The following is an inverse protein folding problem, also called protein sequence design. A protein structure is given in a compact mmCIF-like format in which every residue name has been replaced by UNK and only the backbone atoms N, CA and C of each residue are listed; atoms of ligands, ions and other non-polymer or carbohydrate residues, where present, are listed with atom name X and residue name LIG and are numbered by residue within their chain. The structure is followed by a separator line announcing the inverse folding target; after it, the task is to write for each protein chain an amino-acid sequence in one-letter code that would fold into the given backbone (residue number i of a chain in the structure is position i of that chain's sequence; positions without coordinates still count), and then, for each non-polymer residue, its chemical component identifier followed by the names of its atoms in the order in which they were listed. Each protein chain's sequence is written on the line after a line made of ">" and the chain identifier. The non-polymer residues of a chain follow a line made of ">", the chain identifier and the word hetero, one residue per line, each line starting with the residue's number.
data_IF_505555532784
#
_entry.id   IF_505555532784
#
_cell.length_a   1.000
_cell.length_b   1.000
_cell.length_c   1.000
_cell.angle_alpha   90.00
_cell.angle_beta   90.00
_cell.angle_gamma   90.00
#
_symmetry.space_group_name_H-M   'P 1'
#
loop_
_entity.id
_entity.type
_entity.pdbx_description
1 polymer ?
#
# COMPACT_ATOMS: atom_id res chain seq x y z
N UNK A 1 37.00 58.04 -34.04
CA UNK A 1 35.60 57.21 -33.41
C UNK A 1 35.24 55.81 -33.34
N UNK A 2 36.06 54.71 -32.19
CA UNK A 2 36.36 53.50 -32.27
C UNK A 2 35.81 52.70 -31.10
N UNK A 3 35.41 53.12 -30.27
CA UNK A 3 35.00 52.26 -28.93
C UNK A 3 33.27 51.63 -28.65
N UNK A 4 32.69 50.97 -29.12
CA UNK A 4 31.36 50.58 -29.04
C UNK A 4 31.03 48.76 -29.54
N UNK A 5 32.44 48.45 -29.77
CA UNK A 5 32.64 46.42 -30.37
C UNK A 5 32.84 45.82 -28.74
N UNK A 6 33.76 46.54 -27.50
CA UNK A 6 34.19 45.91 -26.90
C UNK A 6 33.03 45.65 -25.90
N UNK A 7 31.71 46.84 -25.80
CA UNK A 7 31.01 46.29 -24.21
C UNK A 7 30.21 45.17 -25.08
N UNK A 8 29.91 45.13 -26.12
CA UNK A 8 28.72 44.02 -26.63
C UNK A 8 29.40 42.79 -26.50
N UNK A 9 30.26 42.20 -26.87
CA UNK A 9 30.72 41.17 -26.47
C UNK A 9 31.23 40.67 -25.12
N UNK A 10 31.74 42.06 -23.66
CA UNK A 10 32.13 41.17 -22.55
C UNK A 10 30.03 40.89 -22.33
N UNK A 11 29.22 41.95 -22.72
CA UNK A 11 27.70 41.54 -22.18
C UNK A 11 27.18 40.16 -22.91
N UNK A 12 27.54 39.68 -24.12
CA UNK A 12 27.65 38.27 -24.94
C UNK A 12 27.83 37.06 -23.61
N UNK A 13 29.13 37.16 -23.37
CA UNK A 13 29.94 36.48 -22.75
C UNK A 13 29.44 36.37 -21.65
N UNK A 14 29.01 37.67 -20.58
CA UNK A 14 28.35 37.16 -19.40
C UNK A 14 27.03 36.48 -19.03
N UNK A 15 26.00 37.14 -20.43
CA UNK A 15 25.06 36.23 -20.65
C UNK A 15 24.91 34.81 -20.80
N UNK A 16 25.75 34.18 -21.72
CA UNK A 16 26.38 32.97 -21.90
C UNK A 16 26.85 32.16 -21.14
N UNK A 17 27.30 33.02 -19.90
CA UNK A 17 27.95 32.30 -18.43
C UNK A 17 27.20 32.04 -18.16
N UNK A 18 26.29 32.89 -17.37
CA UNK A 18 25.40 33.16 -16.61
C UNK A 18 24.33 31.53 -17.08
N UNK A 19 23.86 31.57 -18.59
CA UNK A 19 22.77 30.67 -19.28
C UNK A 19 23.61 28.83 -18.90
N UNK A 20 24.86 29.35 -18.63
CA UNK A 20 25.75 27.97 -18.45
C UNK A 20 25.53 27.58 -16.97
N UNK A 21 26.20 28.28 -16.10
CA UNK A 21 25.91 27.87 -14.96
C UNK A 21 24.48 27.81 -14.79
N UNK A 22 23.47 27.75 -14.95
CA UNK A 22 22.13 27.77 -14.52
C UNK A 22 21.61 26.43 -15.19
N UNK A 23 22.12 25.83 -16.41
CA UNK A 23 21.88 24.84 -17.18
C UNK A 23 23.00 23.69 -16.06
N UNK A 24 24.04 23.98 -15.62
CA UNK A 24 25.12 23.09 -14.87
C UNK A 24 23.93 22.42 -13.63
N UNK A 25 23.35 23.98 -12.88
CA UNK A 25 22.33 23.65 -11.49
C UNK A 25 21.17 22.72 -12.20
N UNK A 26 20.67 22.81 -13.13
CA UNK A 26 19.48 22.15 -13.28
C UNK A 26 19.67 21.19 -13.93
N UNK A 27 20.74 20.36 -14.48
CA UNK A 27 21.34 19.05 -14.73
C UNK A 27 21.85 18.22 -13.48
N UNK A 28 22.40 19.33 -12.46
CA UNK A 28 22.88 18.50 -11.20
C UNK A 28 21.33 18.33 -9.99
N UNK A 29 20.77 19.10 -10.00
CA UNK A 29 19.35 19.14 -9.60
C UNK A 29 18.29 18.11 -9.84
N UNK A 30 18.46 18.18 -11.45
CA UNK A 30 17.86 16.80 -12.18
C UNK A 30 18.19 15.09 -11.72
N UNK A 31 19.74 15.36 -11.67
CA UNK A 31 19.98 13.77 -11.03
C UNK A 31 20.12 14.09 -9.25
N UNK A 32 20.00 15.13 -8.75
CA UNK A 32 19.53 14.83 -6.95
C UNK A 32 17.96 14.37 -7.09
N UNK A 33 17.00 14.79 -8.17
CA UNK A 33 15.91 14.18 -8.36
C UNK A 33 15.74 12.89 -8.55
N UNK A 34 16.70 12.51 -9.26
CA UNK A 34 16.67 11.21 -9.91
C UNK A 34 16.67 10.01 -9.27
N UNK A 35 18.14 10.50 -8.19
CA UNK A 35 18.95 9.46 -7.16
C UNK A 35 17.95 9.49 -5.69
N UNK A 36 17.40 10.62 -5.91
CA UNK A 36 16.28 10.57 -4.67
C UNK A 36 15.23 9.69 -5.01
N UNK A 37 14.27 9.57 -6.18
CA UNK A 37 13.20 9.37 -6.43
C UNK A 37 13.74 7.46 -6.19
N UNK A 38 14.94 6.71 -7.36
CA UNK A 38 15.16 5.82 -7.00
C UNK A 38 15.38 5.01 -5.47
N UNK A 39 15.68 6.03 -4.57
CA UNK A 39 16.05 5.96 -3.53
C UNK A 39 14.91 5.65 -2.53
N UNK A 40 13.60 6.04 -3.31
CA UNK A 40 12.44 6.31 -2.41
C UNK A 40 12.01 4.68 -2.79
N UNK A 41 11.89 4.38 -4.14
CA UNK A 41 11.45 3.30 -5.02
C UNK A 41 12.13 1.91 -4.25
N UNK A 42 13.12 2.19 -3.89
CA UNK A 42 14.13 1.20 -3.17
C UNK A 42 13.33 0.40 -2.08
N UNK A 43 13.13 2.10 -1.45
CA UNK A 43 12.57 1.17 -0.06
C UNK A 43 11.08 1.25 -0.32
N UNK A 44 10.54 1.67 -1.01
CA UNK A 44 9.31 1.40 -0.95
C UNK A 44 8.89 -0.36 -1.49
N UNK A 45 9.83 -0.65 -2.53
CA UNK A 45 9.63 -2.47 -3.46
C UNK A 45 10.38 -3.37 -1.89
N UNK A 46 11.20 -2.57 -1.24
CA UNK A 46 11.37 -3.30 0.66
C UNK A 46 10.37 -3.39 1.28
N UNK A 47 9.08 -2.53 1.18
CA UNK A 47 8.25 -2.63 2.19
C UNK A 47 8.23 -1.56 3.08
N UNK A 48 9.14 -0.75 3.08
CA UNK A 48 9.56 0.37 4.25
C UNK A 48 7.67 1.51 3.97
N UNK A 49 7.28 1.65 4.90
CA UNK A 49 6.32 2.56 5.56
C UNK A 49 6.59 4.55 4.74
N UNK A 50 5.39 4.83 4.60
CA UNK A 50 5.84 6.48 4.15
C UNK A 50 6.32 7.18 5.59
N UNK A 51 6.12 6.55 6.88
CA UNK A 51 6.80 7.52 8.09
C UNK A 51 7.80 6.55 8.16
N UNK A 52 8.46 5.03 7.48
CA UNK A 52 9.96 4.73 7.54
C UNK A 52 10.65 5.50 6.69
N UNK A 53 10.22 5.50 5.46
CA UNK A 53 11.00 6.81 4.17
C UNK A 53 11.36 7.99 4.72
N UNK A 54 10.10 8.60 5.65
CA UNK A 54 10.19 9.74 5.84
C UNK A 54 11.03 10.23 7.23
N UNK A 55 11.55 9.25 7.91
CA UNK A 55 12.40 8.72 9.00
C UNK A 55 13.89 8.72 8.45
N UNK A 56 13.95 7.82 7.51
CA UNK A 56 15.37 7.11 6.42
C UNK A 56 15.61 8.91 5.73
N UNK A 57 14.80 9.47 5.20
CA UNK A 57 15.04 10.33 3.75
C UNK A 57 14.79 11.45 4.21
N UNK A 58 14.81 11.96 5.02
CA UNK A 58 14.47 13.31 6.03
C UNK A 58 13.60 14.16 5.27
N UNK A 59 12.35 13.57 4.62
CA UNK A 59 11.70 14.43 4.08
C UNK A 59 10.21 14.31 4.01
N UNK A 60 9.52 15.43 3.64
CA UNK A 60 7.68 14.74 4.17
C UNK A 60 6.86 14.14 2.93
N UNK A 61 6.17 13.87 4.22
CA UNK A 61 5.14 12.58 3.27
C UNK A 61 4.64 13.24 1.87
N UNK A 62 4.05 14.43 1.55
CA UNK A 62 3.94 14.65 0.15
C UNK A 62 4.65 14.62 -1.02
N UNK A 63 5.76 14.67 -0.45
CA UNK A 63 7.17 14.32 -1.62
C UNK A 63 7.42 12.84 -2.08
N UNK A 64 7.15 12.27 -1.09
CA UNK A 64 7.24 10.54 -0.88
C UNK A 64 5.87 10.46 -1.77
N UNK A 65 5.03 10.88 -1.57
CA UNK A 65 3.64 10.41 -2.20
C UNK A 65 3.73 10.83 -3.97
N UNK A 66 4.36 11.97 -4.29
CA UNK A 66 4.55 12.97 -5.30
C UNK A 66 5.50 11.88 -6.21
N UNK A 67 6.38 11.52 -5.54
CA UNK A 67 7.44 10.33 -6.14
C UNK A 67 6.79 9.10 -6.91
N UNK A 68 6.06 8.38 -5.79
CA UNK A 68 5.67 6.74 -5.81
C UNK A 68 4.66 7.27 -6.78
N UNK A 69 3.93 8.82 -7.02
CA UNK A 69 2.51 8.68 -7.70
C UNK A 69 3.02 9.12 -9.22
N UNK A 70 4.79 9.72 -9.30
CA UNK A 70 5.28 10.07 -10.72
C UNK A 70 5.52 8.88 -11.35
N UNK A 71 5.67 7.52 -10.64
CA UNK A 71 6.09 6.22 -11.02
C UNK A 71 5.22 5.39 -11.18
N UNK A 72 4.13 5.89 -11.34
CA UNK A 72 3.12 4.88 -11.41
C UNK A 72 2.58 3.91 -9.80
N UNK A 73 2.96 3.86 -9.26
CA UNK A 73 3.04 3.28 -7.26
C UNK A 73 1.76 3.40 -7.12
N UNK A 74 0.70 2.70 -7.55
CA UNK A 74 -0.65 3.44 -6.67
C UNK A 74 -0.62 3.00 -5.32
N UNK A 75 -1.09 3.52 -4.84
CA UNK A 75 -1.87 3.77 -2.92
C UNK A 75 -2.22 2.15 -2.76
N UNK A 76 -1.22 1.14 -2.39
CA UNK A 76 -1.00 0.21 -2.21
C UNK A 76 -0.08 -0.18 -0.89
N UNK A 77 -0.63 -0.09 0.16
CA UNK A 77 0.36 -0.20 1.42
C UNK A 77 0.71 -1.55 1.58
N UNK A 78 2.07 -1.63 1.40
CA UNK A 78 2.78 -2.69 1.20
C UNK A 78 3.10 -3.70 2.87
N UNK A 79 2.62 -2.72 3.54
CA UNK A 79 3.06 -3.36 4.75
C UNK A 79 1.03 -3.93 4.81
N UNK A 80 0.42 -4.51 4.00
CA UNK A 80 -0.66 -5.47 4.11
C UNK A 80 -0.13 -6.50 3.46
N UNK A 81 0.84 -6.67 3.10
CA UNK A 81 1.14 -8.20 2.65
C UNK A 81 2.03 -9.12 4.01
N UNK A 82 3.01 -8.27 4.39
CA UNK A 82 3.55 -9.35 5.58
C UNK A 82 2.37 -9.11 6.71
N UNK A 83 1.17 -8.45 6.96
CA UNK A 83 0.16 -8.95 7.49
C UNK A 83 -0.63 -9.51 7.06
N UNK A 84 -1.08 -9.73 5.40
CA UNK A 84 -2.12 -10.75 5.37
C UNK A 84 -1.25 -12.15 5.18
N UNK A 85 -0.21 -12.02 5.18
CA UNK A 85 0.32 -13.76 5.42
C UNK A 85 0.88 -14.21 6.74
N UNK A 86 0.87 -13.14 7.52
CA UNK A 86 0.93 -13.61 8.86
C UNK A 86 -0.45 -13.95 9.74
N UNK A 87 -1.40 -13.41 9.04
CA UNK A 87 -3.17 -13.68 9.39
C UNK A 87 -3.45 -14.93 8.88
N UNK A 88 -3.21 -15.39 7.64
CA UNK A 88 -3.32 -16.78 6.83
C UNK A 88 -2.61 -17.70 7.49
N UNK A 89 -1.14 -17.20 7.75
CA UNK A 89 -0.65 -18.49 8.46
C UNK A 89 -0.78 -18.86 10.35
N UNK A 90 -1.36 -17.60 10.71
CA UNK A 90 -2.05 -17.59 12.42
C UNK A 90 -3.42 -18.20 11.96
N UNK A 91 -4.35 -17.82 11.00
CA UNK A 91 -5.37 -18.48 11.41
C UNK A 91 -5.50 -20.39 10.31
N UNK A 92 -4.71 -20.75 9.70
CA UNK A 92 -4.36 -21.93 9.36
C UNK A 92 -3.89 -22.57 10.75
N UNK A 93 -2.46 -22.03 11.01
CA UNK A 93 -2.19 -22.95 12.34
C UNK A 93 -3.46 -23.43 13.36
N UNK A 94 -4.87 -22.06 13.65
CA UNK A 94 -5.33 -22.82 14.66
C UNK A 94 -6.51 -23.64 14.15
N UNK A 95 -6.32 -23.60 12.71
CA UNK A 95 -7.70 -24.46 11.86
C UNK A 95 -6.82 -25.90 12.64
N UNK A 96 -5.19 -26.21 11.71
CA UNK A 96 -4.87 -27.43 12.09
C UNK A 96 -5.05 -27.71 13.54
N UNK A 97 -4.45 -27.12 14.47
CA UNK A 97 -5.05 -27.15 16.18
C UNK A 97 -6.74 -28.14 16.06
N UNK A 98 -7.20 -27.25 15.72
CA UNK A 98 -8.49 -27.52 15.49
C UNK A 98 -9.14 -29.19 15.16
N UNK A 99 -8.63 -29.39 13.97
CA UNK A 99 -8.14 -30.52 13.41
C UNK A 99 -7.49 -31.54 13.95
N UNK A 100 -7.00 -31.42 14.50
CA UNK A 100 -5.98 -32.26 15.73
C UNK A 100 -6.55 -32.23 16.74
N UNK A 101 -8.27 -32.21 16.76
CA UNK A 101 -8.71 -32.53 18.34
C UNK A 101 -8.75 -31.39 19.45
N UNK A 102 -7.95 -30.43 19.12
CA UNK A 102 -7.42 -29.69 20.26
C UNK A 102 -9.08 -28.77 20.51
N UNK A 103 -9.43 -28.31 21.57
CA UNK A 103 -10.53 -27.71 22.11
C UNK A 103 -10.27 -26.01 21.63
N UNK A 104 -10.94 -25.00 22.03
CA UNK A 104 -11.01 -23.86 21.84
C UNK A 104 -9.75 -22.96 22.59
N UNK A 105 -10.30 -23.54 23.89
CA UNK A 105 -9.48 -23.16 25.16
C UNK A 105 -8.17 -23.46 25.03
N UNK A 106 -7.70 -24.92 24.20
CA UNK A 106 -6.65 -25.78 24.51
C UNK A 106 -5.75 -24.66 23.23
N UNK A 107 -6.51 -24.11 22.17
CA UNK A 107 -5.91 -23.08 21.21
C UNK A 107 -5.62 -22.35 21.76
N UNK A 108 -6.70 -21.77 22.27
CA UNK A 108 -6.27 -20.08 23.01
C UNK A 108 -4.62 -20.87 23.79
N UNK A 109 -4.69 -21.31 24.82
CA UNK A 109 -3.24 -21.87 25.81
C UNK A 109 -2.28 -21.50 25.01
N UNK A 110 -2.18 -22.93 23.62
CA UNK A 110 -0.98 -23.03 22.55
C UNK A 110 -0.83 -22.28 21.69
N UNK A 111 -1.65 -21.16 21.61
CA UNK A 111 -1.45 -19.91 20.58
C UNK A 111 -1.08 -18.54 21.54
N UNK A 112 -0.88 -19.00 23.20
CA UNK A 112 -0.67 -17.20 23.84
C UNK A 112 -1.73 -16.59 23.41
N UNK A 113 -3.22 -16.45 23.07
CA UNK A 113 -4.28 -15.73 23.02
C UNK A 113 -5.08 -15.89 23.60
N UNK A 114 -6.36 -15.13 23.65
CA UNK A 114 -7.76 -15.09 24.11
C UNK A 114 -8.90 -15.93 23.14
N UNK A 115 -9.50 -16.33 23.91
CA UNK A 115 -10.63 -17.80 23.42
C UNK A 115 -11.02 -16.53 22.03
N UNK A 116 -11.90 -15.64 22.51
CA UNK A 116 -12.20 -14.35 21.23
C UNK A 116 -11.30 -14.36 20.46
N UNK A 117 -9.75 -14.22 20.07
CA UNK A 117 -8.87 -14.30 19.45
C UNK A 117 -8.71 -15.07 18.51
N UNK A 118 -9.11 -16.87 18.93
CA UNK A 118 -9.06 -18.26 18.46
C UNK A 118 -10.33 -18.47 18.11
N UNK A 119 -11.36 -17.73 18.31
CA UNK A 119 -13.11 -17.56 17.44
C UNK A 119 -12.98 -16.78 16.77
N UNK A 120 -12.28 -15.96 16.15
CA UNK A 120 -11.90 -15.08 15.19
C UNK A 120 -10.74 -15.71 13.92
N UNK A 121 -9.88 -16.04 14.30
CA UNK A 121 -8.92 -16.89 13.90
C UNK A 121 -9.78 -18.40 13.07
N UNK A 122 -10.35 -19.37 13.68
CA UNK A 122 -10.91 -20.20 13.32
C UNK A 122 -12.13 -19.95 11.91
N UNK A 123 -13.23 -18.59 12.37
CA UNK A 123 -14.03 -17.89 11.34
C UNK A 123 -13.03 -17.66 10.18
N UNK A 124 -11.82 -16.76 10.19
CA UNK A 124 -11.07 -16.50 9.15
C UNK A 124 -10.47 -17.84 8.30
N UNK A 125 -10.35 -18.96 9.35
CA UNK A 125 -9.76 -20.12 8.65
C UNK A 125 -10.33 -20.74 7.60
N UNK A 126 -11.83 -20.66 8.45
CA UNK A 126 -12.52 -21.64 7.72
C UNK A 126 -13.22 -20.83 6.37
N UNK A 127 -13.58 -19.53 6.38
CA UNK A 127 -14.12 -18.87 5.17
C UNK A 127 -12.79 -18.86 4.07
N UNK A 128 -11.58 -18.18 4.63
CA UNK A 128 -10.65 -18.75 3.45
C UNK A 128 -10.04 -20.27 2.84
N UNK A 129 -10.97 -21.06 3.61
CA UNK A 129 -10.71 -22.59 3.26
C UNK A 129 -11.50 -22.72 1.99
N UNK A 130 -12.76 -21.60 2.72
CA UNK A 130 -14.04 -22.35 1.34
C UNK A 130 -15.10 -20.98 2.33
N UNK A 131 -15.17 -20.31 0.72
CA UNK A 131 -15.47 -18.64 1.29
C UNK A 131 -17.44 -18.95 0.86
N UNK A 132 -17.84 -20.01 0.63
CA UNK A 132 -19.14 -20.46 0.35
C UNK A 132 -19.62 -20.29 1.85
N UNK A 133 -18.27 -21.25 3.07
CA UNK A 133 -19.11 -20.98 4.45
C UNK A 133 -19.91 -19.82 5.23
N UNK A 134 -19.38 -18.60 4.62
CA UNK A 134 -20.06 -17.23 5.02
C UNK A 134 -20.67 -16.36 3.85
N UNK A 135 -21.67 -16.33 3.29
CA UNK A 135 -22.54 -16.10 2.25
C UNK A 135 -22.36 -14.56 1.91
N UNK A 136 -22.88 -14.27 3.24
CA UNK A 136 -22.91 -12.70 3.56
C UNK A 136 -21.90 -11.77 3.63
N UNK A 137 -20.40 -12.70 4.35
CA UNK A 137 -19.48 -12.05 4.25
C UNK A 137 -18.36 -12.29 2.92
N UNK A 138 -18.76 -13.25 1.34
CA UNK A 138 -18.52 -13.36 0.75
C UNK A 138 -19.08 -12.46 -0.61
N UNK A 139 -20.50 -11.92 -0.39
CA UNK A 139 -21.13 -11.07 -0.62
C UNK A 139 -20.43 -9.65 -0.98
N UNK A 140 -20.22 -9.42 0.48
CA UNK A 140 -19.59 -8.19 0.81
C UNK A 140 -18.08 -7.92 0.49
N UNK A 141 -17.53 -9.04 0.37
CA UNK A 141 -15.82 -9.22 -0.24
C UNK A 141 -16.08 -8.50 -1.87
N UNK A 142 -17.12 -9.99 -2.86
CA UNK A 142 -17.69 -9.28 -4.34
C UNK A 142 -18.01 -7.67 -4.04
N UNK A 143 -18.61 -7.51 -3.92
CA UNK A 143 -18.66 -5.56 -3.51
C UNK A 143 -18.13 -4.83 -3.18
N UNK A 144 -17.34 -5.15 -2.78
CA UNK A 144 -16.69 -3.97 -1.75
C UNK A 144 -15.63 -3.43 -2.55
N UNK A 145 -15.64 -4.04 -3.80
CA UNK A 145 -14.52 -4.09 -4.44
C UNK A 145 -15.14 -3.41 -6.55
N UNK A 146 -16.32 -3.03 -6.05
CA UNK A 146 -17.39 -2.39 -7.44
C UNK A 146 -17.05 -1.54 -7.70
N UNK A 147 -17.00 -1.30 -9.03
CA UNK A 147 -16.62 0.20 -9.83
C UNK A 147 -17.53 1.26 -8.70
N UNK A 148 -18.95 0.51 -8.80
CA UNK A 148 -19.38 2.19 -8.37
C UNK A 148 -19.14 2.30 -7.11
N UNK A 149 -18.38 1.40 -5.96
CA UNK A 149 -18.17 1.65 -4.76
C UNK A 149 -17.07 2.21 -4.34
N UNK A 150 -15.62 1.60 -5.36
CA UNK A 150 -14.18 2.18 -5.59
C UNK A 150 -14.08 3.91 -6.00
N UNK A 151 -15.13 4.33 -6.32
CA UNK A 151 -15.24 5.94 -6.76
C UNK A 151 -15.19 6.39 -5.75
N UNK A 152 -15.89 5.73 -4.55
CA UNK A 152 -16.83 6.55 -3.21
C UNK A 152 -15.11 6.50 -2.01
N UNK A 153 -15.76 7.99 -1.55
CA UNK A 153 -15.00 7.88 -0.19
C UNK A 153 -15.49 6.31 0.55
N UNK A 154 -14.15 6.37 1.61
CA UNK A 154 -14.56 5.55 2.16
C UNK A 154 -15.31 5.13 2.86
N UNK A 155 -15.79 6.39 4.01
CA UNK A 155 -17.58 6.56 4.57
C UNK A 155 -18.86 6.39 3.45
N UNK A 156 -19.08 7.27 2.75
CA UNK A 156 -19.98 7.01 1.75
C UNK A 156 -19.79 5.74 0.61
N UNK A 157 -18.79 4.65 0.68
CA UNK A 157 -19.06 3.71 0.20
C UNK A 157 -19.67 2.58 1.46
N UNK A 158 -18.65 2.77 2.60
CA UNK A 158 -19.69 2.15 3.45
C UNK A 158 -20.88 2.32 3.85
N UNK A 159 -21.56 3.66 3.85
CA UNK A 159 -22.98 4.14 3.97
C UNK A 159 -23.84 3.35 2.71
N UNK A 160 -23.11 3.25 1.54
CA UNK A 160 -23.76 2.79 0.27
C UNK A 160 -24.26 1.28 0.49
N UNK A 161 -23.37 0.48 0.91
CA UNK A 161 -23.04 -1.01 1.41
C UNK A 161 -23.88 -1.06 2.52
N UNK A 162 -24.42 -0.04 3.51
CA UNK A 162 -24.76 -0.47 4.33
C UNK A 162 -24.60 -1.06 5.62
N UNK A 163 -23.03 -1.18 5.84
CA UNK A 163 -22.15 -1.56 6.20
C UNK A 163 -21.30 -0.42 7.60
N UNK A 164 -20.54 -0.89 8.44
CA UNK A 164 -19.91 -0.05 9.25
C UNK A 164 -18.46 0.19 8.88
N UNK A 165 -17.84 0.82 8.53
CA UNK A 165 -16.72 1.05 7.90
C UNK A 165 -15.51 0.42 8.29
N UNK A 166 -15.69 -0.17 9.80
CA UNK A 166 -14.72 -1.52 9.95
C UNK A 166 -15.15 -3.16 9.19
N UNK A 167 -16.05 -3.05 8.81
CA UNK A 167 -16.46 -4.06 8.10
C UNK A 167 -16.37 -4.16 6.52
N UNK A 168 -16.47 -2.84 5.97
CA UNK A 168 -15.87 -2.33 5.11
C UNK A 168 -14.07 -2.37 4.59
N UNK A 169 -13.68 -2.14 5.68
CA UNK A 169 -12.22 -2.68 5.59
C UNK A 169 -11.98 -3.79 6.07
N UNK A 170 -12.65 -4.93 6.01
CA UNK A 170 -12.48 -5.94 6.45
C UNK A 170 -12.64 -6.93 5.57
N UNK A 171 -14.26 -6.66 4.64
CA UNK A 171 -14.12 -6.87 3.41
C UNK A 171 -13.13 -6.56 2.33
N UNK A 172 -12.39 -5.66 2.20
CA UNK A 172 -11.53 -4.99 1.00
C UNK A 172 -10.31 -5.91 1.71
N UNK A 173 -9.89 -6.37 2.70
CA UNK A 173 -8.56 -7.04 3.05
C UNK A 173 -8.87 -8.52 2.97
N UNK A 174 -10.16 -9.21 3.00
CA UNK A 174 -10.62 -10.30 2.63
C UNK A 174 -10.41 -10.61 1.12
N UNK A 175 -10.75 -9.45 0.39
CA UNK A 175 -10.83 -9.67 -0.64
C UNK A 175 -9.55 -10.06 -1.35
N UNK A 176 -8.48 -9.35 -0.94
CA UNK A 176 -6.82 -9.79 -1.50
C UNK A 176 -6.58 -11.18 -1.19
N UNK A 177 -7.03 -11.64 0.30
CA UNK A 177 -6.73 -13.24 0.56
C UNK A 177 -7.79 -14.30 -0.34
N UNK A 178 -8.98 -13.84 -0.46
CA UNK A 178 -9.81 -14.86 -1.55
C UNK A 178 -9.10 -14.69 -3.01
N UNK A 179 -9.02 -13.04 -3.31
CA UNK A 179 -8.75 -13.58 -5.08
C UNK A 179 -7.11 -14.44 -4.95
N UNK A 180 -6.34 -14.16 -3.76
CA UNK A 180 -4.83 -15.02 -4.01
C UNK A 180 -5.37 -16.11 -3.87
N UNK A 181 -6.72 -17.16 -3.12
CA UNK A 181 -6.45 -18.52 -3.38
C UNK A 181 -7.53 -18.77 -4.04
N UNK A 182 -8.79 -18.22 -4.18
CA UNK A 182 -10.02 -18.53 -4.59
C UNK A 182 -10.00 -17.89 -6.12
N UNK A 183 -9.64 -17.42 -7.23
CA UNK A 183 -9.50 -16.34 -8.15
C UNK A 183 -10.91 -16.18 -8.58
N UNK A 184 -11.33 -17.41 -9.59
CA UNK A 184 -12.48 -17.56 -9.72
C UNK A 184 -13.88 -17.75 -8.76
N UNK A 185 -13.88 -17.40 -7.91
CA UNK A 185 -14.81 -17.24 -6.72
C UNK A 185 -15.39 -15.97 -7.03
N UNK A 186 -14.88 -14.99 -7.03
CA UNK A 186 -14.62 -13.34 -7.54
C UNK A 186 -15.04 -12.96 -8.78
N UNK A 187 -15.38 -13.53 -10.09
CA UNK A 187 -15.75 -13.31 -11.19
C UNK A 187 -17.31 -13.32 -11.85
N UNK A 188 -17.73 -13.37 -10.55
CA UNK A 188 -19.51 -13.00 -10.32
C UNK A 188 -20.27 -11.76 -10.54
#
# INVERSE_FOLDING_TARGET
>A
MGSFHGHQRAFLLAVHGHKLLAIDKRAAKAAAEETFAAHVLVLHKAGATISAMRRELGCSDSRIKRVLELNGVDRIPQQNHASKDERLVRAQRALRLQEGGYTRNEIAAKMECSFETVKAMLKDAKFYADPWTDVERLYLVRTSRDPSVTILSFDAAATKLQVTPSKLKSARRDFSIVSSLHPNILES
#
